data_IF_072552015830
#
_entry.id   IF_072552015830
#
_cell.length_a   1.000
_cell.length_b   1.000
_cell.length_c   1.000
_cell.angle_alpha   90.00
_cell.angle_beta   90.00
_cell.angle_gamma   90.00
#
_symmetry.space_group_name_H-M   'P 1'
#
loop_
_entity.id
_entity.type
_entity.pdbx_description
1 polymer ?
#
# COMPACT_ATOMS: atom_id res chain seq x y z
N UNK A 1 12.78 -8.52 -35.14
CA UNK A 1 11.67 -9.21 -34.66
C UNK A 1 12.21 -8.51 -33.32
N UNK A 2 11.83 -7.27 -32.81
CA UNK A 2 12.54 -6.57 -31.70
C UNK A 2 11.47 -6.74 -30.13
N UNK A 3 11.90 -6.88 -29.62
CA UNK A 3 11.68 -7.43 -27.99
C UNK A 3 11.22 -6.12 -27.28
N UNK A 4 10.39 -6.18 -27.23
CA UNK A 4 10.05 -4.68 -26.43
C UNK A 4 8.73 -5.18 -24.79
N UNK A 5 10.22 -4.55 -24.03
CA UNK A 5 10.16 -5.20 -22.30
C UNK A 5 9.63 -4.12 -21.87
N UNK A 6 7.96 -3.94 -22.08
CA UNK A 6 7.52 -2.48 -21.19
C UNK A 6 6.97 -2.49 -19.77
N UNK A 7 8.72 -2.28 -18.80
CA UNK A 7 8.45 -1.76 -17.43
C UNK A 7 8.05 -0.86 -17.08
N UNK A 8 6.81 -0.67 -16.64
CA UNK A 8 5.25 0.01 -16.40
C UNK A 8 6.37 0.93 -15.04
N UNK A 9 7.21 2.08 -15.17
CA UNK A 9 7.52 2.68 -14.60
C UNK A 9 7.46 4.30 -14.37
N UNK A 10 5.84 4.54 -13.96
CA UNK A 10 5.21 5.94 -13.64
C UNK A 10 5.30 6.61 -12.54
N UNK A 11 6.67 7.35 -12.76
CA UNK A 11 7.36 8.47 -12.21
C UNK A 11 5.82 9.32 -11.50
N UNK A 12 6.23 9.34 -10.45
CA UNK A 12 5.39 10.35 -9.45
C UNK A 12 5.78 11.85 -10.32
N UNK A 13 4.83 13.03 -10.76
CA UNK A 13 5.19 14.45 -10.89
C UNK A 13 4.11 15.13 -10.00
N UNK A 14 5.30 15.24 -8.96
CA UNK A 14 4.69 15.98 -7.92
C UNK A 14 5.01 17.78 -8.40
N UNK A 15 3.77 18.32 -8.82
CA UNK A 15 2.94 19.85 -8.94
C UNK A 15 3.08 20.62 -7.64
N UNK A 16 4.41 21.22 -7.36
CA UNK A 16 4.64 22.45 -7.02
C UNK A 16 4.25 23.74 -8.01
N UNK A 17 3.58 24.32 -7.91
CA UNK A 17 3.14 25.88 -8.37
C UNK A 17 4.20 26.96 -7.40
N UNK A 18 4.40 28.28 -8.23
CA UNK A 18 4.39 29.27 -7.72
C UNK A 18 5.90 30.23 -7.30
N UNK A 19 6.33 30.68 -8.17
CA UNK A 19 7.68 31.31 -8.48
C UNK A 19 7.98 32.29 -7.41
N UNK A 20 9.30 32.64 -7.14
CA UNK A 20 9.75 34.16 -6.56
C UNK A 20 11.26 34.12 -7.86
N UNK A 21 11.23 35.17 -8.46
CA UNK A 21 12.80 35.43 -9.17
C UNK A 21 12.95 36.67 -7.74
N UNK A 22 14.32 36.53 -7.49
CA UNK A 22 15.14 37.39 -6.55
C UNK A 22 16.62 37.05 -7.43
N UNK A 23 16.70 38.48 -8.20
CA UNK A 23 18.43 38.52 -9.00
C UNK A 23 19.38 38.98 -7.96
N UNK A 24 20.73 38.69 -8.14
CA UNK A 24 22.22 39.41 -7.47
C UNK A 24 22.04 39.80 -5.56
N UNK A 25 22.93 39.83 -5.48
CA UNK A 25 24.81 39.84 -5.62
C UNK A 25 25.39 39.28 -4.62
N UNK A 26 26.46 38.45 -5.27
CA UNK A 26 27.82 37.96 -4.16
C UNK A 26 28.35 39.30 -3.37
N UNK A 27 28.46 39.36 -2.33
CA UNK A 27 29.42 39.64 -1.32
C UNK A 27 30.09 38.72 -0.39
N UNK A 28 31.31 38.53 -0.20
CA UNK A 28 31.66 37.28 0.61
C UNK A 28 32.75 38.24 2.09
N UNK A 29 32.40 37.68 3.08
CA UNK A 29 32.94 37.75 4.45
C UNK A 29 32.20 38.63 5.77
N UNK A 30 31.80 37.45 6.04
CA UNK A 30 31.88 38.35 7.79
C UNK A 30 31.86 36.61 8.58
N UNK A 31 33.02 36.66 9.57
CA UNK A 31 32.89 35.29 10.43
C UNK A 31 32.19 35.94 11.60
N UNK A 32 31.34 35.02 12.25
CA UNK A 32 31.54 34.90 14.16
C UNK A 32 30.74 33.74 14.25
N UNK A 33 31.11 33.46 15.51
CA UNK A 33 30.93 32.00 15.89
C UNK A 33 29.30 32.29 16.54
N UNK A 34 28.48 31.16 16.84
CA UNK A 34 27.15 30.83 16.99
C UNK A 34 26.54 29.75 17.11
N UNK A 35 26.53 29.41 18.08
CA UNK A 35 25.94 27.18 17.84
C UNK A 35 25.10 27.05 16.74
N UNK A 36 25.26 26.10 15.67
CA UNK A 36 24.60 25.12 15.02
C UNK A 36 24.06 24.17 16.17
N UNK A 37 22.79 24.84 17.16
CA UNK A 37 22.07 23.77 17.78
C UNK A 37 22.01 23.25 16.12
N UNK A 38 22.08 21.76 15.75
CA UNK A 38 22.06 21.23 15.11
C UNK A 38 20.12 20.50 14.38
N UNK A 39 19.53 21.68 14.36
CA UNK A 39 17.98 21.22 14.04
C UNK A 39 18.12 19.82 13.04
N UNK A 40 18.00 18.60 14.09
CA UNK A 40 17.44 17.48 13.71
C UNK A 40 15.91 18.28 13.77
N UNK A 41 15.42 18.22 12.63
CA UNK A 41 13.98 18.35 12.03
C UNK A 41 13.60 16.89 12.59
N UNK A 42 13.20 16.03 13.76
CA UNK A 42 12.28 15.40 13.81
C UNK A 42 11.05 16.11 13.16
N UNK A 43 11.03 15.50 12.09
CA UNK A 43 9.70 15.41 11.27
C UNK A 43 8.61 15.07 12.11
N UNK A 44 8.15 16.13 12.46
CA UNK A 44 6.63 16.51 13.62
C UNK A 44 5.87 14.81 12.88
N UNK A 45 5.67 13.83 13.57
CA UNK A 45 4.73 12.65 12.95
C UNK A 45 3.77 13.25 13.15
N UNK A 46 2.97 13.27 11.37
CA UNK A 46 1.58 13.70 11.14
C UNK A 46 0.57 13.27 12.04
N UNK A 47 -0.32 13.91 12.60
CA UNK A 47 -1.39 13.92 13.11
C UNK A 47 -2.05 12.37 12.27
N UNK A 48 -2.85 12.06 13.11
CA UNK A 48 -3.97 10.36 12.55
C UNK A 48 -4.79 11.43 11.71
N UNK A 49 -5.15 12.67 12.09
CA UNK A 49 -6.80 12.80 11.05
C UNK A 49 -5.46 13.46 9.57
N UNK A 50 -4.92 13.80 9.83
CA UNK A 50 -3.91 14.76 8.39
C UNK A 50 -3.67 13.29 7.20
N UNK A 51 -3.22 11.40 8.22
CA UNK A 51 -2.87 10.79 8.00
C UNK A 51 -3.76 10.22 7.09
N UNK A 52 -5.10 9.69 8.21
CA UNK A 52 -6.48 9.13 7.43
C UNK A 52 -6.86 10.21 5.68
N UNK A 53 -7.12 11.69 6.31
CA UNK A 53 -7.22 12.36 5.01
C UNK A 53 -5.79 12.37 3.90
N UNK A 54 -4.68 11.87 4.07
CA UNK A 54 -3.53 11.76 2.94
C UNK A 54 -4.10 10.59 2.43
N UNK A 55 -4.61 9.60 3.29
CA UNK A 55 -4.99 7.64 2.60
C UNK A 55 -6.32 8.17 2.11
N UNK A 56 -7.10 9.13 2.06
CA UNK A 56 -8.61 9.40 1.37
C UNK A 56 -8.07 9.75 -0.25
N UNK A 57 -7.29 11.08 -0.06
CA UNK A 57 -6.84 10.94 -1.55
C UNK A 57 -5.56 10.39 -2.23
N UNK A 58 -5.26 9.47 -1.71
CA UNK A 58 -3.95 8.47 -2.33
C UNK A 58 -4.69 8.06 -3.65
N UNK A 59 -4.46 8.55 -5.08
CA UNK A 59 -4.57 7.88 -6.24
C UNK A 59 -4.64 6.05 -6.19
N UNK A 60 -6.03 5.71 -6.30
CA UNK A 60 -6.45 4.29 -6.36
C UNK A 60 -6.70 4.04 -7.60
N UNK A 61 -6.13 3.29 -8.54
CA UNK A 61 -6.93 2.68 -9.92
C UNK A 61 -6.73 1.30 -9.91
N UNK A 62 -7.35 0.52 -10.25
CA UNK A 62 -7.49 -0.87 -10.73
C UNK A 62 -7.59 -0.86 -12.17
N UNK A 63 -6.54 -1.59 -13.09
CA UNK A 63 -6.55 -1.34 -14.31
C UNK A 63 -7.48 -2.76 -14.89
N UNK A 64 -8.28 -1.88 -15.75
CA UNK A 64 -9.25 -3.25 -16.84
C UNK A 64 -8.09 -3.77 -17.41
N UNK A 65 -8.85 -5.12 -17.39
CA UNK A 65 -8.12 -6.05 -18.27
C UNK A 65 -9.25 -7.36 -18.32
N UNK A 66 -9.60 -8.31 -19.81
CA UNK A 66 -10.46 -9.40 -19.64
C UNK A 66 -10.04 -10.56 -18.76
N UNK A 67 -11.25 -11.34 -18.28
CA UNK A 67 -11.24 -12.20 -17.20
C UNK A 67 -9.81 -13.71 -17.65
N UNK A 68 -10.10 -13.73 -19.04
CA UNK A 68 -8.72 -14.84 -19.10
C UNK A 68 -7.51 -14.08 -18.60
N UNK A 69 -7.11 -13.02 -18.82
CA UNK A 69 -6.11 -12.40 -19.13
C UNK A 69 -5.61 -12.04 -17.29
N UNK A 70 -6.45 -11.56 -16.58
CA UNK A 70 -6.32 -11.81 -15.50
C UNK A 70 -6.24 -13.01 -14.19
N UNK A 71 -6.95 -14.21 -14.93
CA UNK A 71 -6.67 -15.58 -14.43
C UNK A 71 -5.13 -15.76 -14.81
N UNK A 72 -4.24 -15.75 -16.13
CA UNK A 72 -3.01 -15.99 -16.21
C UNK A 72 -2.24 -15.24 -15.42
N UNK A 73 -2.32 -14.11 -15.22
CA UNK A 73 -1.90 -13.46 -14.75
C UNK A 73 -1.44 -13.80 -12.84
N UNK A 74 -2.67 -13.33 -12.26
CA UNK A 74 -3.15 -14.02 -11.21
C UNK A 74 -2.70 -15.51 -10.69
N UNK A 75 -2.63 -16.18 -11.43
CA UNK A 75 -1.94 -17.68 -11.30
C UNK A 75 0.00 -17.37 -11.60
N UNK A 76 0.08 -16.93 -12.41
CA UNK A 76 1.18 -16.75 -12.69
C UNK A 76 2.56 -15.94 -11.70
N UNK A 77 1.65 -14.76 -10.95
CA UNK A 77 2.23 -14.21 -9.69
C UNK A 77 1.73 -15.34 -8.66
N UNK A 78 0.89 -15.85 -8.13
CA UNK A 78 0.78 -16.43 -7.10
C UNK A 78 1.80 -17.87 -6.91
N UNK A 79 1.78 -18.10 -8.66
CA UNK A 79 2.65 -19.36 -8.18
C UNK A 79 4.66 -18.88 -8.26
N UNK A 80 4.71 -17.62 -8.60
CA UNK A 80 6.19 -16.86 -8.39
C UNK A 80 6.17 -16.63 -6.88
N UNK A 81 5.31 -16.05 -6.28
CA UNK A 81 5.46 -16.19 -4.98
C UNK A 81 5.24 -17.17 -4.01
N UNK A 82 4.87 -18.67 -4.23
CA UNK A 82 4.52 -19.67 -3.45
C UNK A 82 4.98 -21.35 -4.13
N UNK A 83 6.42 -20.92 -4.56
CA UNK A 83 7.25 -22.17 -5.23
C UNK A 83 7.07 -23.39 -4.47
N UNK A 84 6.64 -23.31 -2.92
CA UNK A 84 6.79 -25.00 -2.76
C UNK A 84 5.13 -25.24 -2.28
N UNK A 85 4.53 -24.46 -2.76
CA UNK A 85 3.24 -24.42 -2.84
C UNK A 85 2.58 -25.22 -3.87
N UNK A 86 1.15 -25.93 -4.20
CA UNK A 86 0.19 -26.62 -5.33
C UNK A 86 0.21 -25.35 -6.24
N UNK A 87 0.75 -25.37 -7.02
CA UNK A 87 0.46 -24.33 -8.06
C UNK A 87 -0.60 -24.35 -8.54
N UNK A 88 -1.16 -22.77 -8.58
CA UNK A 88 -2.51 -22.33 -9.22
C UNK A 88 -2.21 -22.55 -10.57
N UNK A 89 -3.59 -23.07 -11.39
CA UNK A 89 -3.73 -22.96 -12.81
C UNK A 89 -5.17 -23.32 -12.88
N UNK A 90 -5.47 -23.56 -13.98
CA UNK A 90 -6.66 -23.08 -14.60
C UNK A 90 -8.29 -24.55 -14.12
N UNK A 91 -7.55 -25.30 -13.34
CA UNK A 91 -8.36 -26.36 -12.89
C UNK A 91 -8.48 -26.26 -11.27
N UNK A 92 -8.33 -25.20 -10.87
CA UNK A 92 -7.88 -24.62 -9.35
C UNK A 92 -9.50 -24.03 -9.44
N UNK A 93 -9.59 -24.30 -7.85
CA UNK A 93 -11.22 -23.97 -7.68
C UNK A 93 -11.62 -22.67 -7.58
N UNK A 94 -13.05 -22.07 -8.02
CA UNK A 94 -13.64 -21.24 -7.92
C UNK A 94 -12.83 -20.35 -7.06
N UNK A 95 -12.98 -20.64 -5.20
CA UNK A 95 -13.07 -19.70 -4.59
C UNK A 95 -11.98 -19.34 -4.51
N UNK A 96 -10.46 -20.11 -4.39
CA UNK A 96 -9.12 -19.72 -5.08
C UNK A 96 -8.97 -19.10 -5.70
N UNK A 97 -9.67 -19.25 -7.19
CA UNK A 97 -9.30 -18.37 -7.67
C UNK A 97 -9.81 -16.89 -8.26
N UNK A 98 -10.71 -16.87 -7.49
CA UNK A 98 -11.59 -15.28 -7.19
C UNK A 98 -10.54 -14.69 -6.39
N UNK A 99 -9.96 -15.06 -5.12
CA UNK A 99 -8.90 -15.09 -4.31
C UNK A 99 -7.55 -14.78 -4.94
N UNK A 100 -6.68 -15.77 -5.70
CA UNK A 100 -5.98 -15.18 -6.14
C UNK A 100 -5.98 -13.75 -6.95
N UNK A 101 -6.72 -13.45 -7.58
CA UNK A 101 -6.80 -12.32 -8.90
C UNK A 101 -7.54 -11.33 -8.01
N UNK A 102 -8.28 -11.21 -6.59
CA UNK A 102 -8.46 -9.68 -6.32
C UNK A 102 -6.52 -9.86 -5.14
N UNK A 103 -5.57 -10.86 -4.74
CA UNK A 103 -4.48 -10.66 -3.91
C UNK A 103 -3.85 -9.98 -5.05
N UNK A 104 -3.88 -10.44 -6.57
CA UNK A 104 -2.70 -9.51 -7.46
C UNK A 104 -3.24 -8.32 -7.27
N UNK A 105 -4.58 -7.96 -8.17
CA UNK A 105 -4.67 -6.59 -8.53
C UNK A 105 -4.84 -5.54 -7.30
N UNK A 106 -4.81 -6.45 -6.47
CA UNK A 106 -4.25 -5.39 -5.14
C UNK A 106 -2.62 -5.33 -4.94
N UNK A 107 -2.08 -5.87 -4.80
CA UNK A 107 -1.14 -6.00 -4.37
C UNK A 107 -0.28 -5.64 -5.95
N UNK A 108 -0.27 -6.29 -7.02
CA UNK A 108 0.79 -5.84 -8.10
C UNK A 108 0.61 -4.77 -8.71
N UNK A 109 -1.00 -4.31 -9.05
CA UNK A 109 -1.42 -3.20 -10.25
C UNK A 109 -2.11 -2.23 -9.33
N UNK A 110 -1.91 -1.46 -8.22
CA UNK A 110 -3.05 -0.14 -7.06
C UNK A 110 -2.05 0.51 -6.90
N UNK A 111 -0.30 0.29 -6.88
CA UNK A 111 0.81 0.94 -5.51
C UNK A 111 0.17 0.79 -4.03
N UNK A 112 -0.84 -0.15 -3.85
CA UNK A 112 -1.28 -0.31 -2.83
C UNK A 112 -0.15 -0.43 -2.10
N UNK A 113 0.80 -1.23 -1.96
CA UNK A 113 2.04 -2.26 -1.08
C UNK A 113 3.00 -0.74 -0.63
N UNK A 114 2.80 0.23 -1.60
CA UNK A 114 3.90 1.71 -2.14
C UNK A 114 3.36 2.49 -0.30
N UNK A 115 1.92 2.76 -1.07
CA UNK A 115 1.12 3.39 0.09
C UNK A 115 1.16 3.16 1.43
N UNK A 116 0.85 2.00 1.81
CA UNK A 116 0.91 1.38 2.74
C UNK A 116 2.10 1.46 3.76
N UNK A 117 3.14 1.42 2.82
CA UNK A 117 4.73 1.47 3.85
C UNK A 117 4.55 2.91 3.79
N UNK A 118 4.32 3.68 2.73
CA UNK A 118 4.72 5.14 2.91
C UNK A 118 3.46 5.70 4.67
N UNK A 119 2.62 4.87 4.56
CA UNK A 119 1.71 5.50 6.36
C UNK A 119 2.35 4.78 6.89
N UNK A 120 3.09 3.30 6.96
CA UNK A 120 3.88 3.05 8.37
C UNK A 120 5.31 3.69 8.80
N UNK A 121 6.33 4.83 7.70
CA UNK A 121 7.06 5.15 7.96
C UNK A 121 6.66 6.41 9.02
N UNK A 122 5.25 7.22 8.46
CA UNK A 122 4.79 8.33 8.94
C UNK A 122 4.08 8.08 10.05
N UNK A 123 3.38 7.06 10.41
CA UNK A 123 2.01 6.98 11.39
C UNK A 123 2.78 5.99 12.03
N UNK A 124 2.11 6.42 13.77
CA UNK A 124 2.37 5.41 15.10
C UNK A 124 1.83 3.97 14.99
N UNK A 125 2.67 3.37 15.47
CA UNK A 125 2.04 1.89 15.38
C UNK A 125 1.05 1.41 15.35
N UNK A 126 0.47 2.10 16.49
CA UNK A 126 -1.49 2.24 16.82
C UNK A 126 -2.29 2.81 15.68
N UNK A 127 -1.73 3.62 15.00
CA UNK A 127 -2.79 4.11 13.84
C UNK A 127 -2.04 3.66 12.50
N UNK A 128 -1.37 2.84 12.17
CA UNK A 128 -1.04 1.48 10.95
C UNK A 128 -2.27 0.98 10.55
N UNK A 129 -2.67 0.35 11.35
CA UNK A 129 -3.82 -0.26 11.09
C UNK A 129 -5.31 -0.15 10.06
N UNK A 130 -5.27 1.23 11.45
CA UNK A 130 -6.85 2.07 10.73
C UNK A 130 -6.70 2.52 9.36
N UNK A 131 -5.17 2.97 9.44
CA UNK A 131 -4.72 3.79 8.29
C UNK A 131 -4.81 3.48 6.78
N UNK A 132 -4.20 1.58 6.84
CA UNK A 132 -3.94 1.31 6.08
C UNK A 132 -5.37 0.56 5.41
N UNK A 133 -6.27 0.10 6.17
CA UNK A 133 -7.55 0.05 6.56
C UNK A 133 -8.24 0.47 5.40
N UNK A 134 -8.84 2.29 5.56
CA UNK A 134 -8.46 2.96 4.29
C UNK A 134 -8.41 3.05 2.71
N UNK A 135 -7.02 3.21 2.98
CA UNK A 135 -6.67 2.44 2.02
C UNK A 135 -6.92 1.03 0.75
N UNK A 136 -6.65 -0.14 1.73
CA UNK A 136 -7.12 -1.29 1.37
C UNK A 136 -8.92 -1.31 1.22
N UNK A 137 -9.74 -0.32 1.94
CA UNK A 137 -10.88 -0.48 1.39
C UNK A 137 -11.37 0.35 0.25
N UNK A 138 -10.45 1.17 0.09
CA UNK A 138 -10.81 1.74 -1.11
C UNK A 138 -10.13 1.05 -2.30
N UNK A 139 -9.40 0.52 -2.26
CA UNK A 139 -8.73 -0.48 -3.46
C UNK A 139 -9.83 -1.71 -3.50
N UNK A 140 -10.01 -2.31 -2.73
CA UNK A 140 -11.07 -3.70 -2.76
C UNK A 140 -12.45 -3.00 -3.32
N UNK A 141 -12.93 -1.37 -2.94
CA UNK A 141 -14.15 -1.06 -3.83
C UNK A 141 -13.73 -0.63 -5.08
N UNK A 142 -12.52 -0.35 -5.75
CA UNK A 142 -12.18 -0.18 -6.97
C UNK A 142 -12.16 -1.08 -7.84
N UNK A 143 -12.03 -2.19 -7.06
CA UNK A 143 -11.58 -3.89 -7.65
C UNK A 143 -13.43 -4.20 -8.01
N UNK A 144 -14.08 -4.19 -6.70
CA UNK A 144 -15.44 -4.74 -6.86
C UNK A 144 -16.07 -4.02 -7.92
N UNK A 145 -15.66 -2.75 -8.34
CA UNK A 145 -16.75 -1.74 -8.99
C UNK A 145 -15.58 -2.51 -10.85
N UNK A 146 -14.67 -2.26 -10.84
CA UNK A 146 -14.12 -2.47 -12.35
C UNK A 146 -14.45 -4.50 -12.93
N UNK A 147 -14.22 -5.41 -11.53
CA UNK A 147 -14.54 -6.86 -11.63
C UNK A 147 -15.94 -7.26 -11.12
N UNK A 148 -17.11 -7.12 -11.44
CA UNK A 148 -18.43 -7.37 -10.91
C UNK A 148 -18.45 -9.18 -10.28
N UNK A 149 -17.54 -9.80 -11.15
CA UNK A 149 -17.70 -11.09 -10.93
C UNK A 149 -17.15 -11.15 -9.57
N UNK A 150 -15.66 -10.59 -9.14
CA UNK A 150 -15.31 -10.32 -7.60
C UNK A 150 -15.61 -9.58 -6.20
N UNK A 151 -16.78 -9.37 -7.28
CA UNK A 151 -17.44 -8.17 -6.03
C UNK A 151 -17.70 -9.28 -4.24
N UNK A 152 -18.17 -10.21 -3.92
CA UNK A 152 -17.88 -11.12 -2.66
C UNK A 152 -16.55 -11.30 -2.32
N UNK A 153 -15.61 -11.73 -3.05
CA UNK A 153 -14.12 -11.99 -2.78
C UNK A 153 -13.63 -10.68 -2.52
N UNK A 154 -13.72 -9.39 -3.36
CA UNK A 154 -13.63 -8.24 -2.59
C UNK A 154 -14.03 -7.61 -1.14
N UNK A 155 -15.39 -7.68 -1.06
CA UNK A 155 -16.51 -7.54 -0.18
C UNK A 155 -15.73 -8.22 1.37
N UNK A 156 -15.44 -9.72 1.15
CA UNK A 156 -15.17 -10.55 2.18
C UNK A 156 -13.97 -10.20 2.76
N UNK A 157 -12.85 -9.95 1.31
CA UNK A 157 -11.52 -9.08 2.07
C UNK A 157 -11.67 -7.82 3.29
N UNK A 158 -12.58 -6.81 2.39
CA UNK A 158 -12.86 -5.70 3.16
C UNK A 158 -13.00 -6.19 4.70
N UNK A 159 -13.93 -6.81 5.05
CA UNK A 159 -14.92 -7.04 6.14
C UNK A 159 -13.93 -8.16 7.20
N UNK A 160 -13.02 -8.20 6.83
CA UNK A 160 -12.11 -9.16 7.55
C UNK A 160 -10.72 -8.74 8.39
N UNK A 161 -10.62 -7.41 7.81
CA UNK A 161 -9.91 -6.33 8.34
C UNK A 161 -10.37 -5.04 8.83
N UNK A 162 -11.48 -5.20 9.25
CA UNK A 162 -12.44 -4.25 10.09
C UNK A 162 -12.50 -4.89 11.45
N UNK A 163 -12.43 -6.17 11.25
CA UNK A 163 -12.29 -6.68 12.62
C UNK A 163 -10.60 -6.72 12.83
N UNK A 164 -10.32 -5.87 14.05
CA UNK A 164 -8.51 -6.47 14.59
C UNK A 164 -8.62 -7.74 14.73
N UNK A 165 -7.50 -8.64 14.99
CA UNK A 165 -7.29 -9.75 15.12
C UNK A 165 -7.13 -9.96 16.65
N UNK A 166 -8.74 -10.89 16.85
CA UNK A 166 -8.64 -10.49 18.26
C UNK A 166 -7.33 -11.23 19.04
N UNK A 167 -6.47 -10.53 19.80
CA UNK A 167 -5.53 -10.78 20.52
C UNK A 167 -5.82 -12.35 21.67
N UNK A 168 -5.66 -13.46 21.10
CA UNK A 168 -5.68 -14.39 22.32
C UNK A 168 -5.11 -14.07 23.20
N UNK A 169 -5.57 -13.81 24.66
CA UNK A 169 -5.00 -13.54 25.95
C UNK A 169 -3.88 -15.03 26.01
N UNK A 170 -3.00 -14.46 25.45
CA UNK A 170 -0.95 -15.22 25.94
C UNK A 170 -1.84 -16.20 27.24
N UNK A 171 -2.10 -17.38 27.04
CA UNK A 171 -2.24 -18.45 28.15
C UNK A 171 -1.53 -18.14 29.44
N UNK A 172 -2.12 -17.73 30.57
CA UNK A 172 -1.31 -17.70 31.67
C UNK A 172 -0.66 -18.76 32.00
N UNK A 173 0.41 -19.25 32.11
CA UNK A 173 1.12 -20.42 32.36
C UNK A 173 0.80 -20.27 34.72
N UNK A 174 0.27 -21.16 34.60
CA UNK A 174 -0.06 -21.71 35.99
C UNK A 174 1.06 -21.16 37.16
N UNK A 175 1.04 -20.41 38.10
CA UNK A 175 1.94 -20.54 39.00
C UNK A 175 1.77 -21.64 39.90
N UNK A 176 2.06 -22.99 39.58
CA UNK A 176 2.27 -23.73 40.33
C UNK A 176 3.41 -23.65 41.53
N UNK A 177 3.19 -22.86 42.77
CA UNK A 177 3.69 -23.16 44.04
C UNK A 177 2.96 -24.10 44.79
N UNK A 178 3.25 -24.89 45.29
CA UNK A 178 3.36 -25.62 46.25
C UNK A 178 3.60 -27.37 46.14
#
# INVERSE_FOLDING_TARGET
MSTGTGVCMMTMRVITEKGQRVNAQHNPQIRDRSGSAGQGRTAALATRAELIAAANIVDVSVPAMSLPRLIRLSTAHYNELNPGKRAADFASDEAFMTRICVNYLRHACSGYDSHRDFIRQMASPKDRAEIGAVIKGRVLRSIANTYPMLIEEARRQARREDTPPHRKPLHGKGNSRR
#
